data_IF_409268214652
#
_entry.id   IF_409268214652
#
_cell.length_a   1.000
_cell.length_b   1.000
_cell.length_c   1.000
_cell.angle_alpha   90.00
_cell.angle_beta   90.00
_cell.angle_gamma   90.00
#
_symmetry.space_group_name_H-M   'P 1'
#
loop_
_entity.id
_entity.type
_entity.pdbx_description
1 polymer ?
#
# COMPACT_ATOMS: atom_id res chain seq x y z
N UNK A 1 -8.38 -15.72 1.13
CA UNK A 1 -9.15 -14.25 1.90
C UNK A 1 -7.78 -13.59 3.42
N UNK A 2 -7.95 -12.84 4.02
CA UNK A 2 -6.46 -12.66 5.15
C UNK A 2 -7.06 -13.27 5.87
N UNK A 3 -7.63 -14.20 6.40
CA UNK A 3 -8.03 -15.14 7.03
C UNK A 3 -6.80 -16.04 7.03
N UNK A 4 -6.26 -16.67 6.03
CA UNK A 4 -5.52 -17.66 5.66
C UNK A 4 -4.40 -17.21 5.58
N UNK A 5 -3.54 -15.75 5.99
CA UNK A 5 -1.87 -15.69 6.08
C UNK A 5 -1.50 -16.57 7.34
N UNK A 6 -0.39 -17.01 7.16
CA UNK A 6 0.04 -17.98 7.71
C UNK A 6 1.49 -17.20 8.44
N UNK A 7 2.27 -16.21 7.72
CA UNK A 7 2.99 -15.56 7.83
C UNK A 7 4.11 -15.75 7.37
N UNK A 8 4.08 -15.30 5.81
CA UNK A 8 4.72 -15.06 4.72
C UNK A 8 5.07 -14.02 4.13
N UNK A 9 5.48 -13.53 3.11
CA UNK A 9 5.74 -12.66 2.19
C UNK A 9 4.29 -11.37 2.27
N UNK A 10 4.92 -9.90 2.73
CA UNK A 10 3.80 -9.16 2.67
C UNK A 10 4.24 -8.21 1.18
N UNK A 11 3.46 -7.58 0.63
CA UNK A 11 3.83 -6.95 -0.01
C UNK A 11 3.01 -5.56 -0.34
N UNK A 12 3.99 -4.49 -0.50
CA UNK A 12 3.74 -2.88 0.07
C UNK A 12 2.88 -2.38 -1.00
N UNK A 13 1.94 -2.10 -1.42
CA UNK A 13 0.99 -1.63 -2.47
C UNK A 13 0.82 -0.17 -1.58
N UNK A 14 0.21 0.83 -3.01
CA UNK A 14 -0.39 2.06 -3.06
C UNK A 14 0.47 2.83 -3.64
N UNK A 15 0.27 4.70 -3.13
CA UNK A 15 0.96 5.60 -3.61
C UNK A 15 2.64 5.04 -3.74
N UNK A 16 3.03 5.53 -4.74
CA UNK A 16 4.49 5.46 -4.62
C UNK A 16 5.75 6.88 -3.65
N UNK A 17 4.86 7.81 -4.59
CA UNK A 17 5.87 9.35 -4.22
C UNK A 17 5.05 9.96 -3.42
N UNK A 18 6.09 10.73 -2.66
CA UNK A 18 5.00 11.79 -1.72
C UNK A 18 4.73 11.54 0.23
N UNK A 19 5.04 9.63 -0.01
CA UNK A 19 5.18 8.91 0.69
C UNK A 19 6.51 8.22 1.76
N UNK A 20 6.21 8.18 3.06
CA UNK A 20 7.25 7.72 3.69
C UNK A 20 6.80 5.95 4.79
N UNK A 21 4.96 6.10 4.44
CA UNK A 21 5.36 4.86 5.66
C UNK A 21 5.61 3.38 5.50
N UNK A 22 5.94 3.30 4.34
CA UNK A 22 6.82 2.33 4.05
C UNK A 22 7.96 2.08 4.56
N UNK A 23 8.92 3.17 4.56
CA UNK A 23 10.00 3.41 5.54
C UNK A 23 10.29 3.40 6.95
N UNK A 24 9.16 3.99 7.16
CA UNK A 24 9.29 4.63 8.62
C UNK A 24 8.53 3.89 9.33
N UNK A 25 7.47 3.19 8.39
CA UNK A 25 6.69 2.36 9.83
C UNK A 25 6.28 1.05 9.60
N UNK A 26 6.07 0.77 7.97
CA UNK A 26 5.96 -0.69 7.80
C UNK A 26 6.98 -1.57 7.86
N UNK A 27 8.13 -1.36 7.13
CA UNK A 27 9.62 -1.88 6.73
C UNK A 27 9.50 -2.40 7.83
N UNK A 28 10.23 -1.37 9.07
CA UNK A 28 11.00 -2.13 10.23
C UNK A 28 9.90 -2.72 11.01
N UNK A 29 8.70 -2.56 11.16
CA UNK A 29 7.68 -3.19 12.06
C UNK A 29 7.70 -4.90 11.73
N UNK A 30 7.48 -4.92 10.05
CA UNK A 30 7.67 -6.30 9.66
C UNK A 30 8.76 -7.11 10.04
N UNK A 31 9.77 -6.70 9.41
CA UNK A 31 10.95 -7.12 9.42
C UNK A 31 11.43 -6.90 11.18
N UNK A 32 11.47 -6.50 12.11
CA UNK A 32 11.06 -7.50 13.22
C UNK A 32 10.62 -8.40 13.61
N UNK A 33 9.62 -8.02 13.08
CA UNK A 33 8.62 -9.36 13.48
C UNK A 33 9.04 -11.16 12.29
N UNK A 34 10.10 -10.70 11.84
CA UNK A 34 10.67 -11.37 10.57
C UNK A 34 9.87 -11.85 9.58
N UNK A 35 9.31 -11.40 9.20
CA UNK A 35 7.81 -11.34 8.03
C UNK A 35 8.94 -10.75 6.82
N UNK A 36 9.27 -11.67 5.25
CA UNK A 36 9.43 -10.98 4.84
C UNK A 36 8.80 -9.63 3.29
N UNK A 37 9.13 -9.44 2.99
CA UNK A 37 8.43 -8.11 2.87
C UNK A 37 8.98 -7.51 1.39
N UNK A 38 7.94 -7.14 0.35
CA UNK A 38 8.56 -7.00 -1.50
C UNK A 38 7.35 -5.53 -0.97
N UNK A 39 8.38 -4.90 -2.15
CA UNK A 39 8.12 -2.90 -2.33
C UNK A 39 8.18 -2.94 -3.96
N UNK A 40 7.16 -1.90 -4.32
CA UNK A 40 7.56 -1.71 -5.38
C UNK A 40 8.73 -1.45 -6.19
N UNK A 41 9.42 -1.11 -7.55
CA UNK A 41 10.56 -1.30 -7.87
C UNK A 41 11.12 0.13 -7.68
N UNK A 42 10.37 0.53 -7.85
CA UNK A 42 10.59 2.68 -7.66
C UNK A 42 11.05 2.40 -6.36
N UNK A 43 10.88 1.68 -5.28
CA UNK A 43 10.81 2.04 -3.99
C UNK A 43 12.19 1.37 -3.59
N UNK A 44 12.80 0.53 -4.78
CA UNK A 44 14.15 -0.54 -4.24
C UNK A 44 15.60 0.59 -5.13
N UNK A 45 15.02 1.24 -5.96
CA UNK A 45 15.82 1.93 -6.52
C UNK A 45 15.92 3.39 -5.40
N UNK A 46 14.95 3.75 -4.79
CA UNK A 46 15.07 5.00 -3.77
C UNK A 46 15.38 4.69 -2.81
N UNK A 47 15.41 3.70 -1.45
CA UNK A 47 15.69 3.26 -0.58
C UNK A 47 17.12 2.22 -0.75
N UNK A 48 17.84 2.13 -1.61
CA UNK A 48 19.11 1.63 -1.88
C UNK A 48 18.75 -0.14 -1.32
N UNK A 49 17.88 -0.49 -1.03
CA UNK A 49 17.18 -1.53 -0.95
C UNK A 49 17.93 -2.96 -2.02
N UNK A 50 18.53 -2.65 -3.20
CA UNK A 50 19.33 -3.38 -3.74
C UNK A 50 20.81 -2.86 -3.82
N UNK A 51 21.38 -4.09 -3.44
CA UNK A 51 22.54 -4.31 -3.38
C UNK A 51 23.25 -4.15 -5.25
N UNK A 52 22.29 -4.70 -6.13
CA UNK A 52 22.14 -4.48 -7.24
C UNK A 52 21.90 -3.58 -8.52
N UNK A 53 21.79 -2.34 -7.42
CA UNK A 53 20.72 -1.54 -8.61
C UNK A 53 21.46 -0.60 -9.89
N UNK A 54 22.96 -0.86 -9.87
CA UNK A 54 23.88 -0.09 -10.62
C UNK A 54 24.18 -0.53 -12.05
N UNK A 55 23.89 -2.21 -12.40
CA UNK A 55 23.69 -3.00 -13.30
C UNK A 55 22.09 -2.84 -14.36
N UNK A 56 22.33 -1.97 -15.13
CA UNK A 56 21.36 -2.18 -16.54
C UNK A 56 20.00 -1.46 -16.45
N UNK A 57 19.99 -0.78 -17.63
CA UNK A 57 17.89 -0.07 -18.36
C UNK A 57 17.53 -1.25 -18.68
N UNK A 58 18.21 -2.30 -19.38
CA UNK A 58 17.54 -3.47 -20.02
C UNK A 58 17.05 -4.62 -18.64
N UNK A 59 17.59 -4.72 -17.83
CA UNK A 59 17.47 -5.84 -16.24
C UNK A 59 16.05 -4.65 -15.73
N UNK A 60 15.81 -3.52 -16.22
CA UNK A 60 14.79 -2.75 -15.74
C UNK A 60 13.35 -3.65 -15.94
N UNK A 61 13.17 -4.14 -17.32
CA UNK A 61 12.52 -4.13 -17.54
C UNK A 61 11.86 -5.83 -17.34
N UNK A 62 12.86 -6.40 -16.66
CA UNK A 62 12.72 -7.86 -16.24
C UNK A 62 12.77 -7.89 -14.74
N UNK A 63 13.13 -7.08 -14.19
CA UNK A 63 13.05 -6.62 -12.63
C UNK A 63 11.32 -6.38 -12.54
N UNK A 64 11.05 -5.45 -13.73
CA UNK A 64 9.60 -4.88 -13.68
C UNK A 64 8.50 -5.95 -13.75
N UNK A 65 8.76 -7.00 -14.61
CA UNK A 65 8.13 -8.89 -14.64
C UNK A 65 8.37 -9.29 -13.50
N UNK A 66 9.46 -9.43 -12.66
CA UNK A 66 9.73 -9.80 -11.74
C UNK A 66 9.12 -8.91 -10.60
N UNK A 67 9.20 -8.13 -10.12
CA UNK A 67 7.98 -6.81 -9.07
C UNK A 67 6.64 -7.14 -9.28
N UNK A 68 5.88 -6.94 -10.47
CA UNK A 68 4.80 -7.52 -10.72
C UNK A 68 4.27 -8.83 -10.18
N UNK A 69 5.58 -10.06 -10.71
CA UNK A 69 5.58 -11.08 -10.24
C UNK A 69 5.89 -11.02 -8.59
N UNK A 70 6.35 -10.18 -7.87
CA UNK A 70 6.32 -9.99 -6.53
C UNK A 70 5.05 -10.01 -5.74
N UNK A 71 4.40 -9.15 -6.22
CA UNK A 71 2.27 -8.73 -5.98
C UNK A 71 1.84 -10.08 -6.35
N UNK A 72 1.89 -10.64 -7.31
CA UNK A 72 1.58 -11.78 -7.34
C UNK A 72 1.56 -12.78 -6.26
N UNK A 73 2.91 -13.16 -5.95
CA UNK A 73 3.58 -14.24 -5.04
C UNK A 73 3.21 -13.91 -3.75
N UNK A 74 3.07 -12.87 -3.35
CA UNK A 74 3.32 -12.36 -1.41
C UNK A 74 1.79 -13.01 -1.69
N UNK A 75 1.95 -13.69 -0.36
CA UNK A 75 0.88 -14.09 0.37
C UNK A 75 -0.05 -12.98 1.05
N UNK A 76 0.44 -11.93 1.47
CA UNK A 76 -0.87 -10.88 1.67
C UNK A 76 0.03 -9.93 1.17
N UNK A 77 -1.17 -9.15 0.52
CA UNK A 77 -0.85 -7.50 0.29
C UNK A 77 -1.47 -6.23 1.21
N UNK A 78 -0.52 -5.29 1.54
CA UNK A 78 -0.86 -4.37 1.99
C UNK A 78 -1.09 -3.01 1.28
N UNK A 79 -2.11 -2.71 0.99
CA UNK A 79 -2.59 -1.59 0.18
C UNK A 79 -2.90 -0.38 1.13
N UNK A 80 -1.90 0.90 0.99
CA UNK A 80 -1.97 1.87 1.76
C UNK A 80 -2.33 3.34 0.81
N UNK A 81 -3.94 3.83 0.79
CA UNK A 81 -4.14 5.13 0.45
C UNK A 81 -4.38 6.31 1.53
N UNK A 82 -3.19 7.27 1.61
CA UNK A 82 -2.55 8.07 2.29
C UNK A 82 -3.57 9.06 2.85
N UNK A 83 -3.28 9.88 3.78
CA UNK A 83 -4.22 11.12 3.72
C UNK A 83 -3.86 12.24 3.39
N UNK A 84 -2.91 12.34 2.78
CA UNK A 84 -2.46 14.08 2.19
C UNK A 84 -2.17 13.63 0.68
N UNK A 85 -2.38 12.94 -0.31
CA UNK A 85 -2.87 12.69 -1.81
C UNK A 85 -4.08 12.32 -2.10
N UNK A 86 -4.36 12.73 -3.68
CA UNK A 86 -5.25 12.37 -4.24
C UNK A 86 -5.46 10.70 -4.44
N UNK A 87 -4.57 10.39 -4.69
CA UNK A 87 -4.17 9.15 -4.61
C UNK A 87 -5.43 8.24 -5.90
N UNK A 88 -6.04 9.09 -6.66
CA UNK A 88 -6.97 8.61 -7.42
C UNK A 88 -6.64 7.14 -8.25
N UNK A 89 -5.47 7.00 -9.24
CA UNK A 89 -4.91 5.93 -9.71
C UNK A 89 -4.98 4.96 -8.65
N UNK A 90 -4.23 5.12 -7.15
CA UNK A 90 -4.14 3.94 -6.54
C UNK A 90 -5.68 3.02 -5.70
N UNK A 91 -6.10 4.23 -5.76
CA UNK A 91 -7.65 4.01 -5.94
C UNK A 91 -8.59 2.92 -6.46
N UNK A 92 -8.36 3.40 -7.91
CA UNK A 92 -8.41 2.53 -9.08
C UNK A 92 -7.77 0.86 -8.68
N UNK A 93 -6.53 0.70 -8.88
CA UNK A 93 -6.20 0.05 -8.48
C UNK A 93 -6.26 -0.67 -6.93
N UNK A 94 -6.64 -0.10 -6.09
CA UNK A 94 -7.78 -0.92 -4.82
C UNK A 94 -8.80 -1.58 -5.30
N UNK A 95 -9.37 -0.67 -6.07
CA UNK A 95 -10.80 -1.63 -6.62
C UNK A 95 -10.97 -2.80 -7.29
N UNK A 96 -9.71 -3.39 -8.37
CA UNK A 96 -8.67 -3.88 -8.66
C UNK A 96 -8.84 -5.22 -7.59
N UNK A 97 -8.04 -4.73 -7.32
CA UNK A 97 -7.44 -5.56 -5.47
C UNK A 97 -8.51 -6.63 -5.12
N UNK A 98 -9.47 -5.07 -4.19
CA UNK A 98 -10.54 -5.75 -4.06
C UNK A 98 -12.00 -6.85 -4.44
N UNK A 99 -11.43 -6.97 -5.78
CA UNK A 99 -12.26 -7.39 -7.00
C UNK A 99 -10.89 -8.88 -7.23
N UNK A 100 -10.21 -9.00 -6.67
CA UNK A 100 -9.14 -10.04 -7.16
C UNK A 100 -9.43 -11.63 -5.95
N UNK A 101 -9.18 -12.38 -5.86
CA UNK A 101 -8.72 -13.62 -5.14
C UNK A 101 -7.23 -13.29 -4.39
N UNK A 102 -6.48 -12.09 -4.01
CA UNK A 102 -5.69 -12.12 -2.87
C UNK A 102 -5.50 -12.06 -1.88
N UNK A 103 -5.19 -12.18 -1.44
CA UNK A 103 -5.43 -11.62 0.32
C UNK A 103 -4.85 -10.26 0.39
N UNK A 104 -5.87 -9.49 0.60
CA UNK A 104 -6.10 -7.75 0.84
C UNK A 104 -5.92 -7.40 1.94
N UNK A 105 -5.06 -6.13 2.46
CA UNK A 105 -5.48 -5.35 3.87
C UNK A 105 -5.54 -4.29 3.33
N UNK A 106 -6.55 -3.74 3.56
CA UNK A 106 -6.52 -1.89 2.97
C UNK A 106 -6.33 -1.19 3.86
N UNK A 107 -5.68 -0.05 3.87
CA UNK A 107 -4.95 1.12 4.89
C UNK A 107 -6.18 2.72 4.10
N UNK A 108 -7.14 2.79 4.51
CA UNK A 108 -8.04 4.57 4.12
C UNK A 108 -7.49 5.35 5.37
N UNK A 109 -6.02 6.41 4.95
CA UNK A 109 -6.26 6.85 6.08
C UNK A 109 -7.19 8.55 6.01
N UNK A 110 -7.73 8.97 7.28
CA UNK A 110 -8.35 10.02 7.08
C UNK A 110 -8.30 11.04 6.50
N UNK A 111 -9.46 11.66 5.87
CA UNK A 111 -8.92 12.99 5.10
C UNK A 111 -9.76 14.15 5.92
N UNK A 112 -8.81 15.30 5.86
CA UNK A 112 -9.61 16.41 6.57
C UNK A 112 -8.83 17.58 5.88
N UNK A 113 -9.59 18.45 6.06
CA UNK A 113 -9.79 19.67 5.52
C UNK A 113 -7.61 20.15 5.57
N UNK A 114 -7.08 20.81 4.71
CA UNK A 114 -5.59 20.93 4.73
C UNK A 114 -4.87 19.99 4.96
N UNK A 115 -5.03 18.47 4.89
CA UNK A 115 -4.46 17.77 4.88
C UNK A 115 -3.41 17.88 3.58
N UNK A 116 -4.08 17.89 2.42
CA UNK A 116 -3.79 17.69 0.54
C UNK A 116 -3.08 18.70 0.34
N UNK A 117 -1.80 18.98 0.21
CA UNK A 117 -1.18 19.77 -0.80
C UNK A 117 -0.39 19.19 -1.87
N UNK A 118 -0.73 19.82 -3.13
CA UNK A 118 -0.64 19.24 -4.09
C UNK A 118 0.24 20.03 -5.02
N UNK A 119 1.58 20.23 -5.70
CA UNK A 119 1.86 21.65 -6.73
C UNK A 119 2.10 23.27 -5.49
N UNK A 120 2.44 22.94 -4.32
CA UNK A 120 1.92 24.01 -3.63
C UNK A 120 0.92 24.42 -3.35
N UNK A 121 -1.01 23.86 -4.01
CA UNK A 121 -1.98 24.12 -3.39
C UNK A 121 -2.91 23.12 -2.68
N UNK A 122 -3.26 23.86 -1.83
CA UNK A 122 -3.94 23.18 -0.74
C UNK A 122 -5.70 22.51 -1.49
N UNK A 123 -5.77 21.17 -1.66
CA UNK A 123 -6.72 20.94 -1.93
C UNK A 123 -7.95 20.97 -0.67
N UNK A 124 -9.19 22.00 -1.27
CA UNK A 124 -10.02 22.08 -1.00
C UNK A 124 -11.61 22.09 -1.21
N UNK A 125 -12.64 22.61 -0.87
CA UNK A 125 -13.82 22.83 -1.31
C UNK A 125 -14.60 21.76 -1.81
N UNK A 126 -15.12 21.28 -3.27
CA UNK A 126 -15.76 20.66 -4.23
C UNK A 126 -14.96 19.21 -4.07
N UNK A 127 -13.62 19.53 -4.92
CA UNK A 127 -12.89 18.24 -4.81
C UNK A 127 -12.29 17.67 -3.57
N UNK A 128 -11.89 18.09 -2.17
CA UNK A 128 -11.99 17.28 -1.06
C UNK A 128 -13.39 16.58 -0.79
N UNK A 129 -14.43 17.51 -0.86
CA UNK A 129 -15.42 16.37 -0.86
C UNK A 129 -15.73 15.23 -1.88
N UNK A 130 -15.15 15.25 -2.81
CA UNK A 130 -15.12 14.61 -3.64
C UNK A 130 -14.46 13.26 -3.56
N UNK A 131 -13.03 13.75 -2.86
CA UNK A 131 -11.54 12.80 -2.82
C UNK A 131 -12.17 12.45 -1.24
N UNK A 132 -12.69 12.85 -0.23
CA UNK A 132 -13.32 12.00 0.78
C UNK A 132 -14.44 10.90 0.41
N UNK A 133 -15.49 11.33 -0.76
CA UNK A 133 -16.69 10.18 -0.96
C UNK A 133 -15.99 9.19 -1.92
N UNK A 134 -15.11 8.93 -2.87
CA UNK A 134 -14.54 8.77 -3.17
C UNK A 134 -13.67 7.05 -2.47
N UNK A 135 -13.21 8.11 -1.31
CA UNK A 135 -12.04 6.96 -0.11
C UNK A 135 -13.31 5.93 0.46
N UNK A 136 -14.38 6.94 0.83
CA UNK A 136 -15.97 6.29 1.50
C UNK A 136 -16.38 5.24 0.66
N UNK A 137 -16.67 5.24 -0.65
CA UNK A 137 -17.12 4.27 -1.67
C UNK A 137 -16.05 2.99 -1.44
N UNK A 138 -14.17 3.31 -1.85
CA UNK A 138 -13.61 2.18 -1.56
C UNK A 138 -13.83 1.70 -0.15
N UNK A 139 -13.89 2.47 0.85
CA UNK A 139 -14.08 1.11 2.26
C UNK A 139 -15.10 0.23 2.35
N UNK A 140 -16.49 0.90 1.74
CA UNK A 140 -17.60 0.27 1.53
C UNK A 140 -17.39 -1.07 0.72
N UNK A 141 -16.92 -0.43 -0.38
CA UNK A 141 -16.85 -2.05 -1.69
C UNK A 141 -15.73 -2.92 -0.79
N UNK A 142 -14.83 -2.44 0.08
CA UNK A 142 -13.70 -3.78 0.69
C UNK A 142 -14.16 -4.39 1.66
N UNK A 143 -15.18 -3.15 2.24
CA UNK A 143 -16.04 -3.92 3.71
C UNK A 143 -17.01 -5.48 3.30
N UNK A 144 -17.71 -4.99 2.02
CA UNK A 144 -18.21 -5.84 1.41
C UNK A 144 -17.99 -6.88 0.46
N UNK A 145 -16.63 -6.88 0.32
CA UNK A 145 -15.95 -7.59 -0.13
C UNK A 145 -15.41 -8.40 0.73
N UNK A 146 -15.60 -8.53 2.74
CA UNK A 146 -14.74 -9.19 3.31
C UNK A 146 -12.99 -9.06 3.62
N UNK A 147 -12.81 -7.57 2.61
CA UNK A 147 -11.73 -7.07 3.15
C UNK A 147 -11.52 -5.90 4.06
N UNK A 148 -10.49 -6.43 5.15
CA UNK A 148 -10.02 -5.57 6.55
C UNK A 148 -9.67 -4.31 5.75
N UNK A 149 -10.34 -3.34 6.80
CA UNK A 149 -9.56 -1.47 5.91
C UNK A 149 -9.44 -1.40 7.90
N UNK A 150 -8.18 -0.45 7.49
CA UNK A 150 -7.46 0.31 8.76
C UNK A 150 -7.95 1.64 8.71
N UNK A 151 -7.19 2.55 9.73
CA UNK A 151 -7.47 4.13 9.30
C UNK A 151 -6.13 4.37 9.58
N UNK A 152 -5.22 3.72 9.67
CA UNK A 152 -3.59 3.67 10.38
C UNK A 152 -2.75 2.21 9.41
N UNK A 153 -1.68 2.89 8.93
CA UNK A 153 -0.48 1.59 8.71
C UNK A 153 -0.01 0.52 9.99
N UNK A 154 0.31 1.65 10.88
CA UNK A 154 0.60 1.05 12.73
C UNK A 154 -0.27 0.14 12.59
N UNK A 155 -1.69 0.25 12.91
CA UNK A 155 -2.91 -0.72 12.91
C UNK A 155 -2.79 -1.97 12.07
N UNK A 156 -2.36 -1.44 11.00
CA UNK A 156 -2.90 -2.98 10.44
C UNK A 156 -1.09 -3.36 10.27
N UNK A 157 -0.70 -2.81 10.67
CA UNK A 157 1.12 -3.63 10.59
C UNK A 157 1.09 -4.61 12.03
N UNK A 158 0.40 -4.17 13.21
CA UNK A 158 0.41 -4.74 14.44
C UNK A 158 -0.66 -6.04 13.94
N UNK A 159 -1.74 -5.87 13.63
CA UNK A 159 -2.77 -6.74 13.25
C UNK A 159 -2.24 -7.70 12.36
N UNK A 160 -1.18 -7.47 11.54
CA UNK A 160 0.01 -8.75 10.69
C UNK A 160 0.69 -9.49 11.79
N UNK A 161 1.33 -8.81 12.88
CA UNK A 161 2.01 -9.34 13.34
C UNK A 161 1.31 -10.08 14.73
N UNK A 162 0.14 -9.93 15.16
CA UNK A 162 -0.38 -10.39 16.41
C UNK A 162 -0.76 -11.74 15.77
N UNK A 163 -1.26 -12.12 14.68
CA UNK A 163 -1.37 -13.05 13.81
C UNK A 163 -0.82 -14.11 13.47
N UNK A 164 1.30 -13.71 14.13
CA UNK A 164 2.28 -14.98 14.10
C UNK A 164 1.86 -14.96 15.51
N UNK A 165 1.28 -14.58 16.59
CA UNK A 165 1.32 -15.19 17.89
C UNK A 165 0.25 -16.20 18.20
#
# INVERSE_FOLDING_TARGET
MFSDYTGGSVYLGGNLTATSWRQKVAIPLLRTAGIPVYVPFADYLQFGLSSAAEKHVQALAEHFQEIETQKAIAELILFVIPRNLRSIAAMTEAVELVSSHQALLLVIEPVEEGCMVEEGLAITGRELKDLARARAYLREMAERNDVAVFESVTEAVDNIVERLE
#
